data_IF_419995683533
#
_entry.id   IF_419995683533
#
_cell.length_a   1.000
_cell.length_b   1.000
_cell.length_c   1.000
_cell.angle_alpha   90.00
_cell.angle_beta   90.00
_cell.angle_gamma   90.00
#
_symmetry.space_group_name_H-M   'P 1'
#
loop_
_entity.id
_entity.type
_entity.pdbx_description
1 polymer ?
#
# COMPACT_ATOMS: atom_id res chain seq x y z
N UNK A 1 7.96 -72.00 45.93
CA UNK A 1 7.91 -72.59 47.21
C UNK A 1 8.95 -71.65 47.77
N UNK A 2 8.66 -70.32 47.95
CA UNK A 2 8.98 -69.17 48.72
C UNK A 2 8.41 -68.76 49.92
N UNK A 3 9.00 -68.75 51.04
CA UNK A 3 8.68 -68.63 52.37
C UNK A 3 7.65 -67.16 52.74
N UNK A 4 6.80 -66.98 53.19
CA UNK A 4 6.26 -65.78 53.80
C UNK A 4 6.77 -65.96 54.73
N UNK A 5 7.61 -65.05 55.39
CA UNK A 5 8.28 -65.44 56.86
C UNK A 5 8.69 -63.26 57.08
N UNK A 6 7.24 -62.61 57.87
CA UNK A 6 7.54 -61.93 58.91
C UNK A 6 8.83 -60.22 58.84
N UNK A 7 7.69 -59.24 58.26
CA UNK A 7 8.66 -58.25 59.02
C UNK A 7 8.68 -57.24 60.40
N UNK A 8 8.49 -57.95 61.26
CA UNK A 8 8.23 -57.24 62.53
C UNK A 8 9.74 -57.34 63.13
N UNK A 9 10.95 -57.65 62.92
CA UNK A 9 12.02 -57.89 63.78
C UNK A 9 12.82 -56.26 63.54
N UNK A 10 12.13 -55.82 62.47
CA UNK A 10 13.10 -54.39 62.17
C UNK A 10 12.28 -52.89 62.66
N UNK A 11 11.66 -52.79 63.67
CA UNK A 11 10.95 -51.69 63.62
C UNK A 11 10.76 -52.02 66.02
N UNK A 12 11.18 -52.79 66.56
CA UNK A 12 10.85 -52.60 67.86
C UNK A 12 9.75 -52.49 68.40
N UNK A 13 8.22 -53.28 67.41
CA UNK A 13 6.88 -52.95 67.88
C UNK A 13 6.43 -54.19 68.85
N UNK A 14 6.42 -53.38 69.78
CA UNK A 14 5.48 -54.41 70.66
C UNK A 14 3.52 -54.47 70.22
N UNK A 15 3.04 -55.53 70.39
CA UNK A 15 1.70 -55.83 69.58
C UNK A 15 0.56 -54.43 70.10
N UNK A 16 0.92 -53.83 70.71
CA UNK A 16 0.34 -52.48 71.26
C UNK A 16 0.42 -51.40 71.08
N UNK A 17 0.94 -51.10 69.53
CA UNK A 17 1.31 -49.80 69.07
C UNK A 17 -0.15 -49.39 68.15
N UNK A 18 -0.97 -48.20 68.46
CA UNK A 18 -1.83 -47.28 68.25
C UNK A 18 -1.67 -47.20 66.94
N UNK A 19 -2.84 -46.67 65.68
CA UNK A 19 -2.37 -45.93 64.51
C UNK A 19 -1.90 -44.33 65.06
N UNK A 20 -2.26 -44.11 66.12
CA UNK A 20 -1.91 -42.86 66.62
C UNK A 20 -0.77 -42.70 66.75
N UNK A 21 0.31 -43.64 66.99
CA UNK A 21 1.59 -43.46 66.90
C UNK A 21 2.82 -43.91 66.09
N UNK A 22 2.00 -43.73 64.89
CA UNK A 22 3.03 -43.24 63.41
C UNK A 22 3.58 -41.74 63.61
N UNK A 23 4.57 -41.95 63.61
CA UNK A 23 5.10 -40.37 63.41
C UNK A 23 4.35 -39.99 62.06
N UNK A 24 3.75 -38.61 62.32
CA UNK A 24 3.52 -38.01 61.09
C UNK A 24 4.92 -37.59 60.44
N UNK A 25 5.66 -37.87 59.38
CA UNK A 25 6.43 -37.06 58.22
C UNK A 25 5.97 -36.10 57.85
N UNK A 26 6.41 -35.13 58.66
CA UNK A 26 5.98 -33.80 57.57
C UNK A 26 6.74 -33.88 56.82
N UNK A 27 6.63 -33.83 55.44
CA UNK A 27 7.13 -33.73 54.04
C UNK A 27 7.98 -32.19 53.97
N UNK A 28 8.85 -32.16 54.72
CA UNK A 28 9.64 -30.92 54.46
C UNK A 28 9.23 -30.38 53.35
N UNK A 29 8.99 -28.73 53.22
CA UNK A 29 8.14 -27.93 52.60
C UNK A 29 9.79 -28.04 51.60
N UNK A 30 8.97 -28.46 50.34
CA UNK A 30 10.14 -28.93 49.01
C UNK A 30 10.66 -27.06 48.75
N UNK A 31 12.11 -26.62 49.03
CA UNK A 31 12.89 -25.28 48.52
C UNK A 31 12.41 -25.56 46.79
N UNK A 32 11.97 -26.46 46.22
CA UNK A 32 11.79 -26.80 44.93
C UNK A 32 10.77 -25.81 44.86
N UNK A 33 9.49 -26.28 45.56
CA UNK A 33 8.27 -25.50 45.05
C UNK A 33 8.21 -24.22 45.63
N UNK A 34 8.90 -23.63 46.71
CA UNK A 34 9.41 -21.98 46.95
C UNK A 34 9.92 -21.69 45.79
N UNK A 35 10.91 -21.87 44.88
CA UNK A 35 11.38 -21.46 44.03
C UNK A 35 10.59 -21.26 42.81
N UNK A 36 10.13 -22.47 42.35
CA UNK A 36 9.37 -22.33 41.71
C UNK A 36 7.85 -21.04 41.40
N UNK A 37 7.10 -21.10 42.72
CA UNK A 37 6.33 -20.20 42.84
C UNK A 37 7.18 -18.57 42.72
N UNK A 38 7.94 -18.83 43.50
CA UNK A 38 8.39 -16.77 43.07
C UNK A 38 8.94 -16.78 41.93
N UNK A 39 9.75 -17.67 40.99
CA UNK A 39 9.80 -17.61 39.69
C UNK A 39 8.33 -17.67 38.79
N UNK A 40 7.25 -17.97 38.86
CA UNK A 40 5.80 -17.64 38.27
C UNK A 40 5.31 -15.73 38.83
N UNK A 41 5.63 -15.56 40.11
CA UNK A 41 5.22 -14.02 40.30
C UNK A 41 6.09 -13.51 40.06
N UNK A 42 7.48 -13.96 39.55
CA UNK A 42 8.44 -12.78 39.10
C UNK A 42 8.01 -12.86 37.59
N UNK A 43 7.86 -13.57 36.84
CA UNK A 43 7.13 -13.42 35.19
C UNK A 43 6.35 -13.05 35.62
N UNK A 44 5.23 -13.48 36.27
CA UNK A 44 3.78 -12.38 36.35
C UNK A 44 3.91 -10.79 36.51
N UNK A 45 4.98 -10.76 37.50
CA UNK A 45 5.24 -9.19 37.58
C UNK A 45 6.10 -8.49 36.04
N UNK A 46 6.73 -9.42 35.80
CA UNK A 46 7.76 -8.86 34.34
C UNK A 46 6.78 -8.64 33.40
N UNK A 47 5.80 -10.10 33.03
CA UNK A 47 4.68 -9.32 32.08
C UNK A 47 3.40 -8.30 32.59
N UNK A 48 3.01 -8.38 33.65
CA UNK A 48 2.22 -7.07 34.26
C UNK A 48 2.75 -5.66 33.61
N UNK A 49 4.50 -5.67 34.04
CA UNK A 49 5.09 -4.45 33.73
C UNK A 49 5.14 -4.22 32.53
N UNK A 50 5.63 -5.39 31.24
CA UNK A 50 5.48 -5.07 29.93
C UNK A 50 4.38 -4.61 29.23
N UNK A 51 2.93 -5.52 30.07
CA UNK A 51 1.58 -4.91 29.57
C UNK A 51 1.36 -3.58 29.58
N UNK A 52 1.45 -2.88 31.12
CA UNK A 52 1.47 -1.80 31.50
C UNK A 52 2.53 -0.50 30.67
N UNK A 53 3.90 -1.39 30.38
CA UNK A 53 5.05 -0.05 29.38
C UNK A 53 4.44 -0.38 28.21
N UNK A 54 3.59 -1.57 27.42
CA UNK A 54 3.17 -1.43 26.01
C UNK A 54 1.65 -0.47 26.02
N UNK A 55 1.00 -0.39 27.05
CA UNK A 55 -0.28 1.00 27.27
C UNK A 55 0.31 1.77 27.41
N UNK A 56 1.18 2.41 28.39
CA UNK A 56 1.74 3.39 28.71
C UNK A 56 2.59 4.27 27.60
N UNK A 57 3.31 3.68 26.91
CA UNK A 57 3.82 4.09 25.50
C UNK A 57 2.80 2.74 24.49
N UNK A 58 1.89 2.76 24.36
CA UNK A 58 1.55 2.24 22.77
C UNK A 58 2.45 2.83 21.82
N UNK A 59 3.02 1.64 21.29
CA UNK A 59 4.43 1.99 19.57
C UNK A 59 3.61 2.85 19.04
N UNK A 60 3.84 3.25 18.20
CA UNK A 60 3.06 4.15 17.19
C UNK A 60 3.15 2.88 16.20
N UNK A 61 1.91 1.96 16.18
CA UNK A 61 1.93 0.61 15.24
C UNK A 61 1.58 1.68 14.50
N UNK A 62 2.38 1.56 13.15
CA UNK A 62 2.01 2.50 11.83
C UNK A 62 1.33 3.75 11.84
N UNK A 63 2.18 5.06 12.40
CA UNK A 63 1.62 6.72 12.07
C UNK A 63 1.41 7.02 10.68
N UNK A 64 1.98 5.64 9.64
CA UNK A 64 1.69 5.75 8.36
C UNK A 64 1.78 4.60 7.41
N UNK A 65 0.31 4.75 6.62
CA UNK A 65 0.35 3.89 6.07
C UNK A 65 -0.71 3.71 4.64
N UNK A 66 -1.06 2.76 3.78
CA UNK A 66 -1.42 3.53 2.44
C UNK A 66 -2.27 4.07 2.56
N UNK A 67 -3.63 3.98 3.87
CA UNK A 67 -5.01 3.97 3.65
C UNK A 67 -4.62 5.82 4.82
N UNK A 68 -3.70 5.51 5.47
CA UNK A 68 -3.23 6.85 6.32
C UNK A 68 -2.92 8.25 6.14
N UNK A 69 -1.84 7.91 4.85
CA UNK A 69 -0.87 8.70 4.33
C UNK A 69 0.85 8.64 4.81
N UNK A 70 1.85 9.12 4.11
CA UNK A 70 2.71 9.60 4.26
C UNK A 70 3.15 10.83 4.81
N UNK A 71 4.56 10.95 5.02
CA UNK A 71 5.01 12.20 5.59
C UNK A 71 5.81 12.83 4.19
N UNK A 72 5.74 12.46 3.08
CA UNK A 72 6.41 13.34 1.62
C UNK A 72 5.26 13.64 1.34
N UNK A 73 3.52 13.40 1.76
CA UNK A 73 2.76 13.62 1.17
C UNK A 73 2.20 15.23 1.03
N UNK A 74 1.40 15.95 0.37
CA UNK A 74 0.88 17.15 0.74
C UNK A 74 -0.19 16.91 1.61
N UNK A 75 0.02 17.51 2.66
CA UNK A 75 -0.61 17.49 3.93
C UNK A 75 -2.10 17.55 4.28
N UNK A 76 -2.85 18.86 3.41
CA UNK A 76 -3.89 18.69 2.97
C UNK A 76 -4.58 17.28 1.87
N UNK A 77 -3.93 16.60 1.24
CA UNK A 77 -4.20 16.11 0.72
C UNK A 77 -5.08 14.66 1.15
N UNK A 78 -4.47 14.31 2.17
CA UNK A 78 -4.03 13.35 3.07
C UNK A 78 -5.25 13.11 3.68
N UNK A 79 -6.38 13.91 3.67
CA UNK A 79 -7.88 14.07 4.29
C UNK A 79 -8.92 13.45 2.99
N UNK A 80 -8.12 13.60 1.82
CA UNK A 80 -9.24 12.91 0.90
C UNK A 80 -8.76 11.14 0.46
N UNK A 81 -7.95 10.66 1.12
CA UNK A 81 -7.23 9.09 1.02
C UNK A 81 -8.73 8.51 1.56
N UNK A 82 -8.83 7.56 0.32
CA UNK A 82 -10.11 6.44 0.70
C UNK A 82 -9.23 5.51 -0.22
N UNK A 83 -9.62 4.33 0.76
CA UNK A 83 -9.20 2.96 -0.70
C UNK A 83 -10.22 2.51 -1.12
N UNK A 84 -10.04 1.87 -2.31
CA UNK A 84 -11.00 1.04 -3.34
C UNK A 84 -10.63 0.03 -3.55
N UNK A 85 -10.86 -1.12 -4.10
CA UNK A 85 -10.78 -2.05 -5.12
C UNK A 85 -11.24 -1.97 -6.42
N UNK A 86 -10.15 -2.43 -7.19
CA UNK A 86 -10.44 -1.69 -8.66
C UNK A 86 -9.79 -2.98 -9.07
N UNK A 87 -10.25 -3.58 -10.68
CA UNK A 87 -10.40 -4.28 -11.04
C UNK A 87 -9.62 -3.54 -12.23
N UNK A 88 -8.58 -3.64 -12.62
CA UNK A 88 -7.84 -3.18 -14.24
C UNK A 88 -8.70 -3.32 -15.37
N UNK A 89 -9.33 -2.46 -15.88
CA UNK A 89 -9.43 -2.29 -17.52
C UNK A 89 -9.05 -2.32 -18.67
N UNK A 90 -9.62 -2.55 -19.80
CA UNK A 90 -8.95 -2.91 -20.64
C UNK A 90 -7.78 -4.25 -21.02
N UNK A 91 -8.15 -5.25 -20.81
CA UNK A 91 -6.98 -6.46 -20.97
C UNK A 91 -6.80 -6.61 -22.56
N UNK A 92 -5.98 -7.32 -22.85
CA UNK A 92 -5.72 -7.65 -24.18
C UNK A 92 -6.01 -9.32 -24.23
N UNK A 93 -6.74 -9.33 -25.46
CA UNK A 93 -7.79 -10.79 -25.96
C UNK A 93 -7.06 -10.89 -27.41
N UNK A 94 -7.33 -12.05 -27.62
CA UNK A 94 -7.28 -13.10 -28.74
C UNK A 94 -8.16 -13.17 -29.54
N UNK A 95 -8.48 -12.96 -30.60
CA UNK A 95 -9.99 -13.10 -31.64
C UNK A 95 -9.27 -14.59 -32.38
N UNK A 96 -9.36 -15.72 -32.32
CA UNK A 96 -9.25 -16.90 -33.06
C UNK A 96 -9.50 -17.06 -34.64
N UNK A 97 -10.35 -16.21 -34.80
CA UNK A 97 -10.91 -16.72 -36.15
C UNK A 97 -10.58 -15.74 -37.45
N UNK A 98 -10.14 -14.52 -36.61
CA UNK A 98 -9.42 -13.20 -37.14
C UNK A 98 -8.19 -13.38 -37.06
N UNK A 99 -7.37 -13.77 -36.35
CA UNK A 99 -6.28 -14.15 -36.10
C UNK A 99 -5.80 -12.75 -35.80
N UNK A 100 -6.46 -12.26 -34.37
CA UNK A 100 -5.60 -11.03 -34.18
C UNK A 100 -6.40 -10.21 -32.58
N UNK A 101 -5.27 -9.57 -32.30
CA UNK A 101 -5.08 -9.21 -31.38
C UNK A 101 -6.03 -8.17 -31.00
N UNK A 102 -6.98 -7.72 -29.89
CA UNK A 102 -7.44 -6.64 -29.71
C UNK A 102 -7.38 -6.32 -27.98
N UNK A 103 -7.85 -5.10 -27.86
CA UNK A 103 -8.33 -3.92 -26.29
C UNK A 103 -9.30 -4.79 -26.20
N UNK A 104 -10.03 -5.47 -25.17
CA UNK A 104 -11.56 -5.52 -24.47
C UNK A 104 -11.75 -3.90 -24.17
N UNK A 105 -12.70 -3.07 -25.18
CA UNK A 105 -12.88 -1.76 -24.47
C UNK A 105 -14.52 -1.76 -23.84
N UNK A 106 -14.37 -1.56 -22.74
CA UNK A 106 -15.76 -0.78 -21.97
C UNK A 106 -16.25 0.82 -22.43
N UNK A 107 -17.29 0.29 -23.45
CA UNK A 107 -17.96 1.56 -24.11
C UNK A 107 -18.69 2.33 -22.74
N UNK A 108 -18.91 2.40 -21.54
CA UNK A 108 -19.62 3.06 -21.06
C UNK A 108 -18.68 4.25 -20.31
N UNK A 109 -17.23 3.77 -20.63
CA UNK A 109 -16.43 4.55 -20.03
C UNK A 109 -15.53 5.22 -20.80
N UNK A 110 -15.07 6.37 -20.26
CA UNK A 110 -13.87 7.08 -21.11
C UNK A 110 -12.59 6.55 -21.64
N UNK A 111 -12.77 6.57 -23.14
CA UNK A 111 -11.23 6.14 -23.73
C UNK A 111 -9.99 7.23 -23.97
N UNK A 112 -8.99 7.11 -22.85
CA UNK A 112 -7.66 7.97 -22.89
C UNK A 112 -6.44 7.33 -23.97
N UNK A 113 -6.86 6.37 -24.70
CA UNK A 113 -5.71 5.57 -25.64
C UNK A 113 -6.86 4.87 -26.95
N UNK A 114 -6.10 5.33 -28.04
CA UNK A 114 -6.79 4.63 -29.17
C UNK A 114 -6.13 5.58 -30.64
N UNK A 115 -7.04 5.48 -31.50
CA UNK A 115 -6.69 6.22 -32.96
C UNK A 115 -6.85 7.64 -32.19
N UNK A 116 -6.28 8.44 -32.64
CA UNK A 116 -6.04 9.50 -31.73
C UNK A 116 -7.24 10.59 -32.34
N UNK A 117 -7.96 11.28 -31.63
CA UNK A 117 -9.77 11.69 -31.81
C UNK A 117 -9.99 12.83 -31.06
N UNK A 118 -10.40 13.69 -31.33
CA UNK A 118 -11.31 14.84 -30.41
C UNK A 118 -11.45 14.30 -28.48
N UNK A 119 -12.26 13.23 -28.77
CA UNK A 119 -12.89 12.73 -27.74
C UNK A 119 -11.98 12.41 -26.89
N UNK A 120 -10.68 11.36 -26.92
CA UNK A 120 -9.83 11.43 -25.96
C UNK A 120 -9.08 12.24 -25.82
N UNK A 121 -8.68 13.55 -26.41
CA UNK A 121 -8.48 14.83 -26.08
C UNK A 121 -8.96 15.94 -25.25
N UNK A 122 -10.51 15.11 -25.18
CA UNK A 122 -11.60 15.90 -24.30
C UNK A 122 -11.69 14.83 -23.12
N UNK A 123 -11.51 13.85 -23.23
CA UNK A 123 -11.43 12.65 -22.06
C UNK A 123 -10.00 12.92 -20.61
N UNK A 124 -8.78 13.58 -21.70
CA UNK A 124 -7.53 13.97 -20.92
C UNK A 124 -7.84 15.47 -20.74
N UNK A 125 -8.39 16.26 -21.23
CA UNK A 125 -8.39 17.72 -20.64
C UNK A 125 -9.16 17.49 -19.29
N UNK A 126 -10.42 16.74 -18.99
CA UNK A 126 -11.12 16.70 -18.27
C UNK A 126 -10.13 15.90 -17.04
N UNK A 127 -9.97 14.70 -17.23
CA UNK A 127 -8.81 14.23 -16.22
C UNK A 127 -7.67 15.33 -15.16
N UNK A 128 -7.15 15.55 -16.32
CA UNK A 128 -6.08 16.96 -16.04
C UNK A 128 -6.78 18.06 -15.94
N UNK A 129 -7.82 18.67 -15.62
CA UNK A 129 -8.29 19.29 -15.34
C UNK A 129 -7.83 20.59 -13.67
N UNK A 130 -7.55 21.34 -14.31
CA UNK A 130 -7.14 22.32 -13.03
C UNK A 130 -5.74 21.51 -12.21
N UNK A 131 -4.94 20.81 -13.17
CA UNK A 131 -3.66 20.22 -12.52
C UNK A 131 -2.75 21.21 -11.54
N UNK A 132 -2.40 22.37 -11.86
CA UNK A 132 -1.69 23.07 -10.81
C UNK A 132 -2.63 24.14 -10.09
N UNK A 133 -2.63 23.82 -8.75
CA UNK A 133 -3.48 24.63 -7.39
C UNK A 133 -2.01 25.63 -6.94
N UNK A 134 -3.08 26.68 -6.47
CA UNK A 134 -2.19 27.84 -5.97
C UNK A 134 -2.54 27.12 -4.72
N UNK A 135 -0.82 26.98 -3.90
CA UNK A 135 -0.44 27.10 -2.46
C UNK A 135 -0.41 28.16 -1.51
N UNK A 136 -0.72 27.96 -0.40
CA UNK A 136 -1.00 28.55 1.05
C UNK A 136 0.78 29.02 1.07
N UNK A 137 1.05 30.39 1.40
CA UNK A 137 2.24 30.67 2.12
C UNK A 137 3.04 30.17 2.93
N UNK A 138 1.76 29.28 3.93
CA UNK A 138 2.52 28.17 4.94
C UNK A 138 2.48 26.52 4.45
N UNK A 139 1.96 26.59 3.47
CA UNK A 139 2.52 25.32 2.59
C UNK A 139 3.50 25.46 1.13
N UNK A 140 4.18 26.06 0.63
CA UNK A 140 5.16 26.80 0.08
C UNK A 140 6.36 26.98 0.99
N UNK A 141 6.15 27.42 1.82
CA UNK A 141 7.54 27.49 2.87
C UNK A 141 8.05 25.74 3.52
N UNK A 142 7.29 24.60 3.31
CA UNK A 142 8.25 23.17 3.45
C UNK A 142 8.18 23.32 2.37
N UNK A 143 8.02 23.62 1.31
CA UNK A 143 8.30 23.05 -0.28
C UNK A 143 10.14 23.62 -0.65
N UNK A 144 10.29 22.57 -1.05
CA UNK A 144 11.85 22.84 -1.73
C UNK A 144 12.20 23.81 -2.70
N UNK A 145 12.51 24.94 -2.85
CA UNK A 145 12.26 25.76 -4.29
C UNK A 145 10.77 26.10 -4.92
N UNK A 146 9.78 26.50 -4.10
CA UNK A 146 9.08 26.97 -4.65
C UNK A 146 8.93 27.70 -5.78
N UNK A 147 8.54 27.78 -6.85
CA UNK A 147 7.95 28.84 -8.00
C UNK A 147 6.88 29.54 -7.37
N UNK A 148 6.89 30.51 -7.87
CA UNK A 148 6.06 31.77 -7.77
C UNK A 148 5.34 31.68 -8.91
N UNK A 149 4.56 31.81 -9.49
CA UNK A 149 3.59 32.32 -11.08
C UNK A 149 2.54 33.40 -11.07
N UNK A 150 2.75 34.21 -11.63
CA UNK A 150 1.77 35.60 -11.32
C UNK A 150 1.77 35.92 -10.19
N UNK A 151 3.01 35.76 -8.98
CA UNK A 151 2.85 35.70 -7.60
C UNK A 151 2.44 35.25 -6.71
N UNK A 152 2.18 34.15 -6.98
CA UNK A 152 1.62 33.39 -6.60
C UNK A 152 1.92 31.59 -6.92
N UNK A 153 2.18 31.06 -5.39
CA UNK A 153 3.04 29.50 -5.29
C UNK A 153 2.02 28.66 -5.99
N UNK A 154 2.98 27.66 -7.10
CA UNK A 154 1.90 27.05 -7.22
C UNK A 154 2.71 24.86 -7.33
N UNK A 155 1.89 24.57 -7.19
CA UNK A 155 1.67 23.06 -7.17
C UNK A 155 0.89 21.76 -7.71
N UNK A 156 1.22 21.11 -7.72
CA UNK A 156 0.11 19.48 -7.81
C UNK A 156 1.10 18.41 -7.52
N UNK A 157 0.04 17.53 -7.14
CA UNK A 157 0.28 16.23 -6.35
C UNK A 157 1.16 15.32 -7.75
N UNK A 158 1.67 14.58 -7.15
CA UNK A 158 2.31 13.38 -7.96
C UNK A 158 1.94 12.71 -9.15
N UNK A 159 0.29 12.26 -8.43
CA UNK A 159 -0.48 11.64 -10.04
C UNK A 159 -1.11 12.73 -10.85
N UNK A 160 -1.15 13.53 -10.61
CA UNK A 160 -1.62 14.73 -11.57
C UNK A 160 -0.32 15.02 -12.45
N UNK A 161 0.83 14.74 -12.12
CA UNK A 161 2.04 15.52 -13.12
C UNK A 161 2.58 13.97 -13.81
N UNK A 162 2.50 12.56 -12.77
CA UNK A 162 2.38 11.45 -14.02
C UNK A 162 1.74 11.08 -14.50
N UNK A 163 0.25 11.42 -14.50
CA UNK A 163 -1.10 11.72 -15.56
C UNK A 163 -0.64 12.59 -16.90
N UNK A 164 -0.11 13.67 -16.57
CA UNK A 164 0.47 14.36 -17.34
C UNK A 164 1.73 14.27 -18.36
N UNK A 165 2.61 13.34 -17.50
CA UNK A 165 3.87 12.95 -18.46
C UNK A 165 2.89 11.75 -19.31
N UNK A 166 2.13 11.08 -18.62
CA UNK A 166 1.55 9.87 -19.94
C UNK A 166 0.69 10.51 -21.15
N UNK A 167 -0.20 11.53 -20.73
CA UNK A 167 -0.52 12.27 -21.91
C UNK A 167 0.04 12.45 -23.04
N UNK A 168 1.37 13.21 -22.80
CA UNK A 168 2.62 13.71 -23.36
C UNK A 168 3.20 12.75 -24.01
N UNK A 169 3.81 11.45 -23.43
CA UNK A 169 4.05 10.43 -24.12
C UNK A 169 2.68 9.58 -25.35
N UNK A 170 1.54 9.28 -24.70
CA UNK A 170 0.42 9.66 -25.76
C UNK A 170 0.47 10.25 -26.98
N UNK A 171 1.00 11.34 -26.73
CA UNK A 171 0.46 12.19 -27.87
C UNK A 171 1.89 12.01 -28.61
N UNK A 172 2.88 11.57 -28.29
CA UNK A 172 3.99 11.43 -28.77
C UNK A 172 4.09 10.24 -29.94
N UNK A 173 3.42 9.57 -29.33
CA UNK A 173 2.96 7.93 -30.57
C UNK A 173 1.62 7.95 -31.23
N UNK A 174 1.29 9.20 -31.96
CA UNK A 174 0.91 9.62 -33.45
C UNK A 174 1.46 11.15 -33.60
N UNK A 175 2.18 11.12 -34.25
CA UNK A 175 2.84 12.39 -35.08
C UNK A 175 2.25 13.11 -36.00
N UNK A 176 1.10 11.68 -36.71
CA UNK A 176 0.63 12.20 -37.91
C UNK A 176 -0.60 13.60 -37.14
N UNK A 177 -1.26 12.92 -36.34
CA UNK A 177 -2.11 14.10 -35.54
C UNK A 177 -1.57 14.73 -35.05
N UNK A 178 -0.38 14.90 -34.16
CA UNK A 178 -0.08 16.29 -33.30
C UNK A 178 0.94 16.55 -33.39
N UNK A 179 1.88 16.24 -34.29
CA UNK A 179 2.69 16.96 -34.96
C UNK A 179 4.18 16.22 -34.32
N UNK A 180 5.03 15.96 -35.24
CA UNK A 180 6.18 15.25 -34.76
C UNK A 180 7.29 16.02 -33.93
N UNK A 181 8.03 15.42 -32.88
CA UNK A 181 8.91 15.98 -32.19
C UNK A 181 9.94 15.99 -32.61
N UNK A 182 10.79 17.27 -32.97
CA UNK A 182 11.91 17.07 -33.31
C UNK A 182 12.98 16.88 -32.26
N UNK A 183 14.33 15.99 -32.87
CA UNK A 183 15.12 15.96 -32.34
C UNK A 183 16.04 17.08 -31.69
N UNK A 184 16.88 16.46 -30.31
CA UNK A 184 16.93 17.66 -29.42
C UNK A 184 16.33 18.88 -29.13
N UNK A 185 14.94 19.06 -29.33
CA UNK A 185 13.84 20.07 -28.82
C UNK A 185 13.52 19.99 -27.71
N UNK A 186 13.14 20.50 -26.94
CA UNK A 186 12.39 21.35 -25.61
C UNK A 186 11.17 20.01 -25.56
N UNK A 187 10.93 19.80 -26.47
CA UNK A 187 9.50 18.85 -26.60
C UNK A 187 9.98 17.25 -26.50
N UNK A 188 11.47 17.53 -27.28
CA UNK A 188 12.08 15.48 -26.82
C UNK A 188 12.78 15.41 -25.80
N UNK A 189 13.37 16.32 -25.14
CA UNK A 189 13.62 16.23 -23.90
C UNK A 189 12.98 15.98 -22.58
N UNK A 190 11.40 17.18 -22.88
CA UNK A 190 10.53 16.94 -21.95
C UNK A 190 10.15 15.50 -21.67
N UNK A 191 10.28 14.54 -22.62
CA UNK A 191 9.40 13.28 -23.34
C UNK A 191 10.33 12.29 -22.69
N UNK A 192 11.61 12.51 -22.75
CA UNK A 192 12.55 11.74 -21.81
C UNK A 192 12.30 11.90 -20.29
N UNK A 193 12.29 13.28 -19.96
CA UNK A 193 12.02 13.20 -18.93
C UNK A 193 10.43 12.92 -17.86
N UNK A 194 9.16 12.52 -19.12
CA UNK A 194 7.75 12.29 -18.44
C UNK A 194 8.12 10.70 -18.75
N UNK A 195 9.18 10.02 -19.46
CA UNK A 195 9.02 8.49 -19.76
C UNK A 195 9.87 8.07 -17.94
N UNK A 196 11.06 9.01 -17.77
CA UNK A 196 11.53 8.53 -16.43
C UNK A 196 10.68 9.10 -15.48
N UNK A 197 10.02 10.07 -15.21
CA UNK A 197 8.77 10.06 -14.51
C UNK A 197 7.86 9.04 -14.10
N UNK A 198 7.15 8.56 -15.11
CA UNK A 198 6.35 7.49 -14.79
C UNK A 198 6.93 6.48 -14.55
N UNK A 199 7.89 6.04 -14.96
CA UNK A 199 8.86 4.82 -14.87
C UNK A 199 9.21 4.94 -13.05
N UNK A 200 9.78 6.36 -12.55
CA UNK A 200 10.09 6.46 -11.02
C UNK A 200 8.87 6.07 -10.23
N UNK A 201 7.32 6.49 -10.82
CA UNK A 201 6.05 6.56 -10.17
C UNK A 201 5.51 5.36 -9.93
N UNK A 202 5.95 4.77 -11.00
CA UNK A 202 5.34 3.18 -11.10
C UNK A 202 5.95 2.36 -9.93
N UNK A 203 7.50 2.26 -10.11
CA UNK A 203 8.42 1.78 -9.24
C UNK A 203 8.42 1.88 -7.70
N UNK A 204 8.11 3.23 -7.53
CA UNK A 204 7.09 3.72 -6.29
C UNK A 204 6.63 3.18 -5.44
N UNK A 205 5.48 3.37 -6.38
CA UNK A 205 4.00 3.02 -5.99
C UNK A 205 4.11 1.18 -5.54
N UNK A 206 5.05 0.54 -6.34
CA UNK A 206 5.38 -0.98 -5.84
C UNK A 206 4.35 -1.86 -5.84
N UNK A 207 3.48 -1.76 -6.50
CA UNK A 207 2.15 -3.03 -6.34
C UNK A 207 2.75 -4.36 -6.52
N UNK A 208 2.60 -4.82 -5.53
CA UNK A 208 2.92 -6.33 -5.37
C UNK A 208 1.33 -7.49 -5.97
N UNK A 209 0.42 -7.05 -6.33
CA UNK A 209 -0.49 -7.68 -6.76
C UNK A 209 -0.05 -8.85 -7.94
N UNK A 210 -0.51 -9.87 -7.79
CA UNK A 210 0.09 -11.38 -8.80
C UNK A 210 -0.13 -10.79 -10.07
N UNK A 211 0.33 -10.76 -10.93
CA UNK A 211 0.11 -10.89 -11.98
C UNK A 211 0.04 -12.18 -12.83
N UNK A 212 -1.05 -13.36 -12.82
CA UNK A 212 -1.82 -14.52 -13.78
C UNK A 212 -1.34 -14.19 -15.01
N UNK A 213 -0.75 -14.84 -15.95
CA UNK A 213 -0.29 -15.30 -17.22
C UNK A 213 -0.85 -15.91 -17.76
N UNK A 214 -1.69 -15.31 -18.76
CA UNK A 214 -2.19 -16.80 -19.78
C UNK A 214 -2.09 -16.60 -21.18
N UNK A 215 -1.87 -17.79 -21.91
CA UNK A 215 -1.85 -18.32 -23.22
C UNK A 215 -2.58 -17.36 -24.27
N UNK A 216 -2.14 -16.76 -25.16
CA UNK A 216 -3.03 -15.91 -26.53
C UNK A 216 -2.25 -16.60 -27.41
N UNK A 217 -3.92 -16.64 -28.24
CA UNK A 217 -3.16 -17.64 -29.36
C UNK A 217 -3.08 -19.61 -29.34
N UNK A 218 -3.23 -20.13 -30.53
CA UNK A 218 -2.79 -21.84 -30.26
C UNK A 218 -1.48 -21.62 -31.06
N UNK A 219 -0.94 -23.34 -30.57
CA UNK A 219 0.38 -23.35 -31.41
C UNK A 219 1.89 -23.03 -30.94
N UNK A 220 2.08 -23.60 -31.53
CA UNK A 220 3.52 -22.68 -31.58
C UNK A 220 4.37 -21.33 -30.78
N UNK A 221 3.50 -20.43 -31.14
CA UNK A 221 3.52 -19.00 -31.25
C UNK A 221 2.37 -18.25 -30.03
N UNK A 222 2.70 -18.88 -28.84
CA UNK A 222 1.80 -18.28 -27.96
C UNK A 222 2.40 -17.28 -27.19
N UNK A 223 1.53 -16.25 -27.17
CA UNK A 223 2.39 -14.92 -26.54
C UNK A 223 1.35 -15.27 -24.83
N UNK A 224 2.35 -15.08 -23.73
CA UNK A 224 1.57 -14.99 -22.36
C UNK A 224 1.21 -13.46 -22.33
N UNK A 225 0.04 -13.31 -21.97
CA UNK A 225 -0.15 -11.84 -21.55
C UNK A 225 -0.88 -11.75 -19.82
N UNK A 226 -1.21 -10.77 -18.84
CA UNK A 226 -1.00 -10.58 -17.83
C UNK A 226 -2.68 -10.18 -17.67
N UNK A 227 -3.27 -11.19 -16.69
CA UNK A 227 -4.62 -11.08 -16.65
C UNK A 227 -4.98 -10.02 -15.77
N UNK A 228 -5.88 -8.66 -15.86
CA UNK A 228 -6.30 -7.48 -14.94
C UNK A 228 -6.33 -8.64 -14.08
N UNK A 229 -6.56 -8.29 -12.48
CA UNK A 229 -6.38 -8.56 -11.32
C UNK A 229 -7.17 -7.50 -10.17
N UNK A 230 -7.50 -7.50 -9.28
CA UNK A 230 -8.20 -6.93 -8.46
C UNK A 230 -6.89 -5.66 -7.64
N UNK A 231 -6.84 -4.67 -7.42
CA UNK A 231 -6.35 -4.01 -6.64
C UNK A 231 -6.46 -3.37 -5.35
N UNK A 232 -5.92 -2.97 -4.85
CA UNK A 232 -5.70 -1.83 -3.76
C UNK A 232 -5.62 -0.75 -3.84
N UNK A 233 -6.11 0.30 -4.11
CA UNK A 233 -6.12 1.57 -4.58
C UNK A 233 -6.37 2.47 -3.67
N UNK A 234 -5.69 3.30 -4.12
CA UNK A 234 -6.71 5.17 -3.51
C UNK A 234 -7.49 5.51 -4.62
N UNK A 235 -8.91 5.87 -3.63
CA UNK A 235 -9.81 6.25 -4.70
C UNK A 235 -9.29 7.61 -5.62
N UNK A 236 -9.49 7.36 -6.59
CA UNK A 236 -9.43 8.56 -7.56
C UNK A 236 -10.84 9.44 -7.64
N UNK A 237 -11.57 8.86 -7.39
CA UNK A 237 -13.00 10.15 -7.41
C UNK A 237 -12.79 10.67 -6.25
N UNK A 238 -12.60 10.33 -5.08
CA UNK A 238 -12.30 10.94 -3.70
C UNK A 238 -11.54 12.04 -3.80
N UNK A 239 -9.94 11.33 -4.42
CA UNK A 239 -8.86 12.17 -4.72
C UNK A 239 -9.35 13.50 -5.58
N UNK A 240 -10.17 13.40 -6.78
CA UNK A 240 -10.45 13.94 -7.64
C UNK A 240 -11.56 15.19 -7.24
N UNK A 241 -12.16 15.05 -6.37
CA UNK A 241 -13.36 15.82 -6.01
C UNK A 241 -12.48 16.75 -4.79
N UNK A 242 -11.52 16.19 -3.89
CA UNK A 242 -11.01 16.94 -3.22
C UNK A 242 -10.20 18.13 -3.77
N UNK A 243 -9.54 17.44 -4.81
CA UNK A 243 -8.81 18.55 -5.74
C UNK A 243 -9.41 19.66 -6.50
N UNK A 244 -10.25 19.57 -7.22
CA UNK A 244 -10.89 19.86 -7.28
C UNK A 244 -12.02 21.31 -6.68
N UNK A 245 -12.32 20.52 -5.75
CA UNK A 245 -13.24 21.76 -4.63
C UNK A 245 -11.75 22.31 -3.94
N UNK A 246 -10.84 22.03 -3.46
CA UNK A 246 -9.80 23.08 -3.12
C UNK A 246 -9.33 23.95 -4.60
N UNK A 247 -9.58 23.80 -5.61
CA UNK A 247 -8.66 24.48 -6.76
C UNK A 247 -10.19 25.75 -7.16
N UNK A 248 -11.37 25.57 -7.01
CA UNK A 248 -12.34 26.18 -6.59
C UNK A 248 -12.13 27.58 -5.40
N UNK A 249 -12.00 26.82 -4.52
CA UNK A 249 -11.91 27.81 -3.40
C UNK A 249 -10.42 28.74 -3.40
N UNK A 250 -9.39 27.92 -3.49
CA UNK A 250 -8.22 28.67 -3.43
C UNK A 250 -7.24 29.12 -4.82
N UNK A 251 -8.26 28.84 -5.44
CA UNK A 251 -7.62 29.06 -6.99
C UNK A 251 -7.24 28.15 -8.08
N UNK A 252 -7.18 27.83 -9.45
CA UNK A 252 -6.68 26.94 -10.20
C UNK A 252 -5.79 27.67 -10.96
N UNK A 253 -5.08 27.51 -11.85
CA UNK A 253 -3.71 28.12 -12.88
C UNK A 253 -4.57 27.39 -14.11
N UNK A 254 -4.91 27.51 -15.08
CA UNK A 254 -5.20 27.72 -16.27
C UNK A 254 -3.91 27.18 -16.94
N UNK A 255 -3.78 25.94 -17.71
CA UNK A 255 -2.54 25.34 -18.26
C UNK A 255 -2.37 26.02 -19.88
N UNK A 256 -2.26 26.73 -19.53
CA UNK A 256 -1.69 27.75 -21.15
C UNK A 256 -0.41 27.47 -20.61
N UNK A 257 -0.08 26.17 -21.88
CA UNK A 257 0.80 25.48 -22.19
C UNK A 257 2.22 26.09 -21.55
N UNK A 258 2.69 25.36 -20.19
CA UNK A 258 3.99 24.94 -19.86
C UNK A 258 4.57 23.47 -20.72
#
# INVERSE_FOLDING_TARGET
MFNYIRPYEKLNLTKNTSIEDIPKESRPYSQCTSIAACLFAFTAILSGAQILYLWSYPAPTCRYAFDTGYPTEWRPAVESIKLEEINFTSPLRYNTTLNQLYRDIDITRPEYIGAPSPEIDAAWESLLGGQFLVLGDDEAVDLDDPVSIEGRWVGEVEVMHSLHCLNMLRKALSPEYYGPVQPHSRQSVHLEHCFEQVRQSIQCAGDLTPVVLRPLGEGSNVVVVGTPMVHTCRSWDALRTWYTHRGEAQGKVARREF
#
